data_IF_328904178841
#
_entry.id   IF_328904178841
#
_cell.length_a   1.000
_cell.length_b   1.000
_cell.length_c   1.000
_cell.angle_alpha   90.00
_cell.angle_beta   90.00
_cell.angle_gamma   90.00
#
_symmetry.space_group_name_H-M   'P 1'
#
loop_
_entity.id
_entity.type
_entity.pdbx_description
1 polymer ?
#
# COMPACT_ATOMS: atom_id res chain seq x y z
N UNK A 1 -20.72 -59.62 45.83
CA UNK A 1 -21.94 -59.80 44.93
C UNK A 1 -22.62 -58.86 45.68
N UNK A 2 -22.84 -57.37 44.59
CA UNK A 2 -24.15 -56.50 44.53
C UNK A 2 -24.23 -56.02 43.45
N UNK A 3 -24.60 -56.37 42.27
CA UNK A 3 -24.65 -55.72 41.37
C UNK A 3 -25.50 -54.14 41.45
N UNK A 4 -25.54 -53.22 40.51
CA UNK A 4 -26.11 -52.14 40.52
C UNK A 4 -26.40 -51.52 39.03
N UNK A 5 -27.00 -52.19 38.33
CA UNK A 5 -27.25 -52.05 36.81
C UNK A 5 -28.00 -50.62 36.67
N UNK A 6 -27.70 -49.05 36.31
CA UNK A 6 -28.84 -48.31 36.37
C UNK A 6 -28.92 -48.32 35.09
N UNK A 7 -30.06 -47.66 34.90
CA UNK A 7 -30.53 -47.50 32.82
C UNK A 7 -30.13 -46.43 32.73
N UNK A 8 -29.95 -46.36 31.39
CA UNK A 8 -30.16 -45.00 30.28
C UNK A 8 -31.26 -45.25 29.95
N UNK A 9 -31.66 -43.49 30.23
CA UNK A 9 -33.10 -42.71 29.84
C UNK A 9 -33.30 -42.09 28.86
N UNK A 10 -32.98 -42.23 27.36
CA UNK A 10 -33.50 -41.69 26.12
C UNK A 10 -34.36 -40.77 26.20
N UNK A 11 -34.65 -39.50 26.51
CA UNK A 11 -35.72 -38.60 26.01
C UNK A 11 -35.88 -38.37 24.72
N UNK A 12 -36.01 -38.60 23.81
CA UNK A 12 -36.72 -37.97 22.13
C UNK A 12 -37.31 -37.16 22.41
N UNK A 13 -37.59 -35.29 22.19
CA UNK A 13 -38.72 -34.62 22.36
C UNK A 13 -38.29 -34.51 20.45
N UNK A 14 -38.88 -34.84 19.47
CA UNK A 14 -39.30 -33.75 18.29
C UNK A 14 -40.40 -32.60 18.55
N UNK A 15 -40.17 -31.50 18.28
CA UNK A 15 -41.53 -30.69 18.64
C UNK A 15 -41.17 -29.80 16.94
N UNK A 16 -42.43 -30.31 16.19
CA UNK A 16 -42.52 -29.39 14.70
C UNK A 16 -42.85 -27.89 14.67
N UNK A 17 -42.41 -27.53 14.06
CA UNK A 17 -43.40 -26.48 13.12
C UNK A 17 -44.43 -25.08 13.64
N UNK A 18 -43.69 -24.29 13.22
CA UNK A 18 -44.60 -22.75 12.70
C UNK A 18 -43.79 -21.86 12.26
N UNK A 19 -43.74 -21.91 10.66
CA UNK A 19 -43.48 -20.67 10.07
C UNK A 19 -44.44 -20.06 9.75
N UNK A 20 -44.30 -18.63 10.16
CA UNK A 20 -45.05 -17.65 10.07
C UNK A 20 -44.30 -16.55 9.00
N UNK A 21 -44.81 -16.48 7.49
CA UNK A 21 -44.43 -15.87 6.54
C UNK A 21 -45.16 -14.55 6.85
N UNK A 22 -44.23 -13.62 7.01
CA UNK A 22 -45.29 -11.77 6.96
C UNK A 22 -44.63 -11.32 5.38
N UNK A 23 -45.55 -11.21 5.15
CA UNK A 23 -45.18 -10.64 3.46
C UNK A 23 -45.08 -8.52 3.73
N UNK A 24 -43.93 -8.54 2.98
CA UNK A 24 -43.69 -6.90 3.05
C UNK A 24 -44.69 -6.04 1.92
N UNK A 25 -44.80 -4.71 2.75
CA UNK A 25 -45.79 -4.33 2.06
C UNK A 25 -45.20 -3.19 0.74
N UNK A 26 -46.01 -2.97 -0.27
CA UNK A 26 -45.47 -2.52 -1.52
C UNK A 26 -45.89 -1.21 -1.75
N UNK A 27 -44.72 -0.38 -1.91
CA UNK A 27 -44.62 1.06 -2.33
C UNK A 27 -43.42 1.15 -3.27
N UNK A 28 -43.82 1.83 -4.24
CA UNK A 28 -43.97 2.74 -5.04
C UNK A 28 -42.67 2.73 -5.52
N UNK A 29 -42.09 2.22 -7.15
CA UNK A 29 -40.91 3.09 -7.60
C UNK A 29 -41.30 4.26 -8.64
N UNK A 30 -40.46 5.60 -8.44
CA UNK A 30 -40.75 6.41 -9.43
C UNK A 30 -39.81 6.04 -11.03
N UNK A 31 -40.56 6.18 -11.55
CA UNK A 31 -40.13 5.40 -13.50
C UNK A 31 -39.51 7.10 -13.51
N UNK A 32 -38.81 7.68 -14.51
CA UNK A 32 -38.50 8.64 -15.40
C UNK A 32 -37.05 9.08 -15.33
N UNK A 33 -36.48 9.37 -16.29
CA UNK A 33 -35.84 9.13 -17.39
C UNK A 33 -34.57 9.08 -17.82
N UNK A 34 -34.17 8.21 -18.86
CA UNK A 34 -32.77 8.13 -19.58
C UNK A 34 -32.51 8.78 -20.48
N UNK A 35 -31.78 10.02 -20.76
CA UNK A 35 -31.97 11.30 -21.17
C UNK A 35 -30.40 10.94 -22.12
N UNK A 36 -30.15 10.47 -23.09
CA UNK A 36 -29.10 10.17 -23.98
C UNK A 36 -29.14 11.99 -24.91
N UNK A 37 -28.04 12.50 -24.00
CA UNK A 37 -27.76 13.85 -25.17
C UNK A 37 -26.27 13.22 -25.86
N UNK A 38 -26.51 13.29 -26.95
CA UNK A 38 -25.62 13.59 -28.36
C UNK A 38 -24.65 14.63 -28.45
N UNK A 39 -23.45 14.66 -28.78
CA UNK A 39 -23.06 15.71 -28.90
C UNK A 39 -23.28 16.50 -30.62
N UNK A 40 -23.18 17.61 -30.65
CA UNK A 40 -22.62 18.21 -31.90
C UNK A 40 -21.79 19.58 -31.34
N UNK A 41 -20.08 19.74 -32.15
CA UNK A 41 -20.02 21.05 -32.13
C UNK A 41 -18.61 21.41 -32.21
N UNK A 42 -17.73 21.05 -32.81
CA UNK A 42 -16.14 21.23 -33.17
C UNK A 42 -16.49 22.86 -33.61
N UNK A 43 -15.45 23.53 -33.21
CA UNK A 43 -15.24 24.99 -34.44
C UNK A 43 -13.59 24.49 -34.69
N UNK A 44 -13.06 24.50 -35.56
CA UNK A 44 -12.08 24.10 -36.12
C UNK A 44 -10.83 25.60 -35.39
N UNK A 45 -9.94 25.19 -35.66
CA UNK A 45 -8.71 26.37 -35.41
C UNK A 45 -7.18 25.59 -36.34
N UNK A 46 -7.08 26.13 -37.22
CA UNK A 46 -6.18 26.44 -38.53
C UNK A 46 -4.33 26.64 -37.90
N UNK A 47 -4.07 25.29 -38.65
CA UNK A 47 -2.57 25.06 -38.58
C UNK A 47 -1.72 26.30 -39.15
N UNK A 48 -1.04 26.67 -38.20
CA UNK A 48 -0.16 27.71 -38.49
C UNK A 48 1.29 27.33 -38.71
N UNK A 49 1.26 26.97 -40.22
CA UNK A 49 2.89 26.35 -40.53
C UNK A 49 3.91 27.41 -40.94
N UNK A 50 4.82 27.86 -40.23
CA UNK A 50 5.58 28.85 -40.61
C UNK A 50 7.01 27.64 -41.01
N UNK A 51 7.36 27.63 -42.32
CA UNK A 51 8.65 27.37 -43.01
C UNK A 51 9.40 28.37 -42.94
N UNK A 52 10.02 28.29 -42.01
CA UNK A 52 11.54 29.37 -42.34
C UNK A 52 12.47 28.64 -43.41
N UNK A 53 13.13 29.30 -44.29
CA UNK A 53 13.97 29.07 -45.15
C UNK A 53 15.04 30.15 -45.13
N UNK A 54 16.70 29.95 -44.91
CA UNK A 54 17.57 29.90 -45.51
C UNK A 54 18.00 31.97 -45.47
N UNK A 55 19.65 32.01 -44.79
CA UNK A 55 20.06 31.68 -45.86
C UNK A 55 21.67 31.39 -44.75
N UNK A 56 22.21 30.43 -45.75
CA UNK A 56 24.07 30.17 -44.85
C UNK A 56 24.74 31.96 -45.48
N UNK A 57 25.44 32.23 -44.27
CA UNK A 57 26.44 33.42 -44.54
C UNK A 57 27.79 33.08 -44.09
N UNK A 58 28.50 32.90 -44.60
CA UNK A 58 30.27 32.71 -44.48
C UNK A 58 31.04 33.54 -44.25
N UNK A 59 31.07 33.43 -43.04
CA UNK A 59 32.79 34.47 -42.74
C UNK A 59 33.60 34.41 -42.13
N UNK A 60 35.04 34.57 -42.83
CA UNK A 60 35.78 34.50 -42.19
C UNK A 60 37.31 34.73 -41.62
N UNK A 61 37.65 33.96 -40.51
CA UNK A 61 38.55 34.47 -39.34
C UNK A 61 38.73 35.70 -38.85
N UNK A 62 39.21 35.24 -37.65
CA UNK A 62 40.13 36.17 -36.68
C UNK A 62 40.53 35.40 -35.73
N UNK A 63 41.39 34.65 -35.30
CA UNK A 63 42.00 33.82 -34.14
C UNK A 63 42.58 34.75 -33.26
N UNK A 64 41.88 34.75 -32.02
CA UNK A 64 42.28 35.50 -30.75
C UNK A 64 42.42 34.38 -29.91
N UNK A 65 44.33 34.42 -29.83
CA UNK A 65 44.66 33.32 -28.74
C UNK A 65 44.03 34.40 -27.37
N UNK A 66 43.02 33.98 -26.75
CA UNK A 66 42.93 33.79 -24.84
C UNK A 66 43.55 33.11 -24.09
N UNK A 67 44.33 32.83 -23.72
CA UNK A 67 45.38 31.86 -22.73
C UNK A 67 44.25 32.56 -21.07
N UNK A 68 43.60 31.91 -21.71
CA UNK A 68 42.62 31.35 -20.05
C UNK A 68 43.13 30.53 -19.29
N UNK A 69 43.67 30.49 -18.16
CA UNK A 69 44.34 29.91 -17.13
C UNK A 69 42.75 29.03 -16.68
N UNK A 70 42.40 27.80 -17.27
CA UNK A 70 41.55 26.82 -16.57
C UNK A 70 42.34 26.11 -15.67
N UNK A 71 41.88 26.95 -14.28
CA UNK A 71 41.75 26.68 -13.35
C UNK A 71 40.81 25.10 -13.07
N UNK A 72 41.21 24.13 -12.97
CA UNK A 72 41.37 22.74 -12.83
C UNK A 72 39.84 23.03 -11.80
N UNK A 73 38.74 23.03 -12.66
CA UNK A 73 37.61 22.67 -11.34
C UNK A 73 37.71 21.36 -11.49
N UNK A 74 38.01 20.98 -10.33
CA UNK A 74 38.20 19.73 -9.06
C UNK A 74 36.76 19.45 -9.33
N UNK A 75 36.21 18.89 -10.42
CA UNK A 75 34.75 18.61 -10.03
C UNK A 75 34.90 17.34 -8.83
N UNK A 76 34.33 17.93 -7.69
CA UNK A 76 34.18 16.88 -6.55
C UNK A 76 32.63 16.15 -7.28
N UNK A 77 33.05 15.43 -7.95
CA UNK A 77 31.89 13.85 -7.93
C UNK A 77 31.75 13.31 -6.53
N UNK A 78 30.83 14.01 -5.76
CA UNK A 78 30.48 13.27 -4.50
C UNK A 78 29.73 11.94 -5.05
N UNK A 79 30.92 10.96 -4.95
CA UNK A 79 30.58 9.62 -5.13
C UNK A 79 29.28 9.01 -4.37
N UNK A 80 28.31 9.03 -5.00
CA UNK A 80 27.18 8.17 -4.03
C UNK A 80 27.82 6.69 -2.82
N UNK A 81 27.60 7.19 -2.16
CA UNK A 81 27.62 6.13 -1.30
C UNK A 81 27.34 4.53 -1.54
N UNK A 82 27.61 3.54 -1.28
CA UNK A 82 27.33 2.38 -1.91
C UNK A 82 27.36 1.97 -3.36
N UNK A 83 27.41 0.42 -3.79
CA UNK A 83 27.14 0.13 -4.99
C UNK A 83 26.10 0.44 -5.82
N UNK A 84 25.98 0.27 -7.14
CA UNK A 84 25.06 0.81 -7.99
C UNK A 84 24.30 -0.95 -7.94
N UNK A 85 22.86 -1.52 -7.44
CA UNK A 85 22.25 -2.41 -7.59
C UNK A 85 21.25 -2.56 -8.65
N UNK A 86 21.19 -3.54 -9.40
CA UNK A 86 20.61 -3.52 -10.39
C UNK A 86 19.09 -4.66 -10.61
N UNK A 87 18.20 -4.72 -9.08
CA UNK A 87 17.23 -5.42 -8.81
C UNK A 87 16.81 -4.53 -8.36
N UNK A 88 15.49 -3.93 -8.60
CA UNK A 88 14.43 -2.83 -7.47
C UNK A 88 13.51 -2.58 -8.62
N UNK A 89 12.56 -1.37 -8.27
CA UNK A 89 11.68 -0.63 -9.16
C UNK A 89 12.02 -0.25 -10.58
N UNK A 90 11.28 -0.20 -11.31
CA UNK A 90 12.13 -0.22 -12.53
C UNK A 90 11.83 1.42 -12.82
N UNK A 91 12.57 2.47 -13.62
CA UNK A 91 11.67 3.87 -13.96
C UNK A 91 10.61 3.99 -14.08
N UNK A 92 9.76 5.07 -13.45
CA UNK A 92 8.28 5.06 -13.52
C UNK A 92 7.45 4.29 -12.61
N UNK A 93 7.85 3.49 -12.16
CA UNK A 93 7.33 2.39 -11.05
C UNK A 93 6.60 3.50 -10.17
N UNK A 94 5.33 2.80 -9.67
CA UNK A 94 4.87 3.53 -8.16
C UNK A 94 4.48 2.62 -7.58
N UNK A 95 4.83 3.47 -6.23
CA UNK A 95 5.09 2.76 -4.54
C UNK A 95 4.41 3.19 -3.91
N UNK A 96 4.37 2.84 -2.70
CA UNK A 96 3.54 3.17 -1.59
C UNK A 96 4.79 2.93 -0.12
N UNK A 97 4.00 4.07 0.77
CA UNK A 97 4.93 3.49 2.27
C UNK A 97 4.28 2.69 2.99
N UNK A 98 4.94 1.73 3.49
CA UNK A 98 4.65 0.71 4.39
C UNK A 98 5.82 0.32 5.61
N UNK A 99 5.03 -0.27 6.56
CA UNK A 99 5.96 -0.53 7.65
C UNK A 99 6.05 0.44 8.91
N UNK A 100 5.79 1.77 8.31
CA UNK A 100 6.08 3.22 9.02
C UNK A 100 5.31 3.20 9.89
N UNK A 101 5.36 2.99 11.12
CA UNK A 101 4.36 3.91 12.29
C UNK A 101 3.84 5.32 12.46
N UNK A 102 1.94 4.88 12.73
CA UNK A 102 1.11 6.08 12.67
C UNK A 102 1.82 7.72 13.07
N UNK A 103 3.00 7.83 13.68
CA UNK A 103 3.34 8.59 14.88
C UNK A 103 4.83 9.20 14.16
N UNK A 104 5.18 8.14 13.03
CA UNK A 104 6.74 8.47 12.19
C UNK A 104 6.25 8.65 10.83
N UNK A 105 7.70 9.01 10.08
CA UNK A 105 7.07 9.76 9.00
C UNK A 105 8.36 8.66 8.27
N UNK A 106 8.34 8.31 6.79
CA UNK A 106 9.81 7.75 5.82
C UNK A 106 10.10 9.41 5.39
N UNK A 107 11.92 9.23 6.00
CA UNK A 107 12.85 10.32 5.46
C UNK A 107 13.06 10.19 3.86
N UNK A 108 12.88 10.37 3.16
CA UNK A 108 13.86 10.81 1.77
C UNK A 108 14.96 11.76 2.04
N UNK A 109 16.31 11.31 1.43
CA UNK A 109 17.52 12.03 1.54
C UNK A 109 18.04 12.21 0.93
N UNK A 110 18.95 13.11 0.66
CA UNK A 110 19.66 13.78 -0.43
C UNK A 110 20.57 12.99 -1.09
N UNK A 111 20.99 11.65 -0.57
CA UNK A 111 21.54 10.60 -1.12
C UNK A 111 21.52 9.52 -0.32
N UNK A 112 21.79 8.28 -0.67
CA UNK A 112 21.76 6.74 -0.03
C UNK A 112 22.12 6.54 1.71
N UNK A 113 21.68 6.75 2.63
CA UNK A 113 22.32 6.20 3.79
C UNK A 113 21.84 7.78 4.91
N UNK A 114 22.09 7.14 5.69
CA UNK A 114 20.91 8.14 7.00
C UNK A 114 22.25 9.46 7.46
N UNK A 115 22.93 8.88 6.92
CA UNK A 115 24.30 10.23 6.86
C UNK A 115 24.06 11.31 6.36
N UNK A 116 23.01 11.12 5.17
CA UNK A 116 22.64 12.28 3.63
C UNK A 116 21.26 13.29 4.36
N UNK A 117 21.59 14.20 4.53
CA UNK A 117 20.41 15.39 4.75
C UNK A 117 18.84 15.08 4.37
N UNK A 118 18.11 14.99 5.32
CA UNK A 118 16.47 14.89 4.78
C UNK A 118 16.37 16.05 4.16
N UNK A 119 15.64 15.61 2.81
CA UNK A 119 15.15 16.42 2.03
C UNK A 119 13.46 16.51 1.39
N UNK A 120 12.32 15.81 1.90
CA UNK A 120 11.94 15.35 2.45
C UNK A 120 11.07 14.48 3.50
N UNK A 121 9.65 14.76 3.93
CA UNK A 121 8.80 13.31 4.27
C UNK A 121 8.12 12.89 4.00
N UNK A 122 7.56 11.20 4.08
CA UNK A 122 6.58 10.94 3.49
C UNK A 122 5.39 10.06 5.01
N UNK A 123 4.13 10.53 5.28
CA UNK A 123 3.28 10.15 5.45
C UNK A 123 3.73 8.70 5.48
N UNK A 124 2.75 7.24 6.56
CA UNK A 124 2.56 6.14 6.69
C UNK A 124 1.53 5.70 5.40
N UNK A 125 0.90 6.42 4.98
CA UNK A 125 0.28 5.87 3.65
C UNK A 125 0.67 6.18 2.15
N UNK A 126 1.45 7.12 2.48
CA UNK A 126 1.84 7.59 0.90
C UNK A 126 2.19 7.10 -0.16
N UNK A 127 1.20 6.99 -1.05
CA UNK A 127 1.74 5.87 -2.28
C UNK A 127 1.81 6.30 -3.25
N UNK A 128 2.44 7.51 -3.37
CA UNK A 128 2.58 8.02 -5.29
C UNK A 128 4.11 8.76 -5.28
N UNK A 129 4.96 7.40 -5.01
CA UNK A 129 6.43 7.58 -4.84
C UNK A 129 6.77 6.84 -6.33
N UNK A 130 7.85 7.42 -6.95
CA UNK A 130 7.50 7.63 -8.26
C UNK A 130 9.37 6.89 -8.44
N UNK A 131 9.69 5.61 -8.88
CA UNK A 131 10.93 5.43 -8.82
C UNK A 131 11.90 5.68 -10.23
N UNK A 132 12.70 5.76 -9.97
CA UNK A 132 14.14 6.65 -11.43
C UNK A 132 14.68 5.11 -11.77
N UNK A 133 14.48 4.06 -11.18
CA UNK A 133 15.30 3.33 -11.58
C UNK A 133 16.85 2.87 -10.37
N UNK A 134 17.15 4.00 -9.73
CA UNK A 134 18.40 3.95 -9.63
C UNK A 134 18.21 3.01 -8.08
N UNK A 135 19.52 2.54 -7.81
CA UNK A 135 19.20 1.57 -6.65
C UNK A 135 21.00 1.83 -6.19
N UNK A 136 20.99 1.61 -4.87
CA UNK A 136 21.96 1.93 -4.26
C UNK A 136 22.27 0.18 -3.13
N UNK A 137 23.06 -0.12 -3.08
CA UNK A 137 23.42 -1.26 -2.36
C UNK A 137 24.59 -1.17 -1.31
N UNK A 138 24.03 -0.45 0.22
CA UNK A 138 25.12 -0.60 1.27
C UNK A 138 24.64 -1.64 2.22
N UNK A 139 26.07 -1.66 2.69
CA UNK A 139 26.50 -2.76 3.58
C UNK A 139 25.20 -3.10 4.46
N UNK A 140 24.34 -3.18 4.80
CA UNK A 140 23.12 -3.02 5.22
C UNK A 140 21.78 -2.51 4.96
N UNK A 141 21.23 -2.05 3.53
CA UNK A 141 20.45 -1.92 3.21
C UNK A 141 20.62 -1.32 1.71
N UNK A 142 19.65 -1.36 1.13
CA UNK A 142 19.32 -0.68 -0.24
C UNK A 142 18.81 0.43 -0.10
N UNK A 143 18.61 1.07 -1.03
CA UNK A 143 18.32 2.91 -0.93
C UNK A 143 17.82 3.34 -2.32
N UNK A 144 16.70 2.93 -2.60
CA UNK A 144 16.06 3.63 -4.13
C UNK A 144 16.03 5.17 -4.13
N UNK A 145 16.28 5.95 -5.24
CA UNK A 145 15.89 6.97 -5.82
C UNK A 145 14.53 7.16 -6.24
N UNK A 146 13.97 8.01 -5.71
CA UNK A 146 12.59 8.56 -5.77
C UNK A 146 11.97 9.59 -6.39
N UNK A 147 11.39 9.78 -6.86
CA UNK A 147 10.68 11.49 -6.97
C UNK A 147 9.10 11.70 -6.48
N UNK A 148 9.18 12.42 -5.50
CA UNK A 148 8.27 12.63 -4.70
C UNK A 148 7.41 14.29 -4.43
N UNK A 149 6.53 14.45 -5.03
CA UNK A 149 5.94 15.97 -5.34
C UNK A 149 6.73 17.15 -5.59
N UNK A 150 7.80 16.55 -6.74
CA UNK A 150 8.95 16.91 -7.94
C UNK A 150 10.56 17.10 -6.95
N UNK A 151 10.52 16.35 -6.20
CA UNK A 151 11.42 16.67 -4.98
C UNK A 151 12.45 15.40 -5.82
N UNK A 152 13.76 15.06 -5.98
CA UNK A 152 14.02 13.47 -6.15
C UNK A 152 15.23 13.49 -4.82
N UNK A 153 14.84 12.36 -4.48
CA UNK A 153 16.08 11.84 -3.21
C UNK A 153 15.98 10.37 -2.72
N UNK A 154 16.32 10.21 -2.00
CA UNK A 154 16.78 8.54 -1.68
C UNK A 154 16.13 8.35 -0.45
N UNK A 155 15.35 6.97 -0.66
CA UNK A 155 14.74 6.26 0.28
C UNK A 155 14.71 4.91 0.88
N UNK A 156 14.83 4.39 1.74
CA UNK A 156 15.18 2.88 1.63
C UNK A 156 13.74 1.91 1.83
N UNK A 157 14.42 1.49 0.90
CA UNK A 157 13.63 0.02 0.39
C UNK A 157 12.79 0.02 1.21
N UNK A 158 13.38 -0.69 2.20
CA UNK A 158 12.45 -1.58 3.62
C UNK A 158 11.37 -1.16 4.09
N UNK A 159 10.80 0.25 3.63
CA UNK A 159 10.21 1.00 3.57
C UNK A 159 8.98 1.52 2.48
N UNK A 160 9.39 0.78 1.89
CA UNK A 160 8.40 1.02 0.06
C UNK A 160 8.40 -0.13 -0.74
N UNK A 161 7.11 -0.05 -1.14
CA UNK A 161 6.68 -1.35 -2.27
C UNK A 161 5.82 -1.28 -2.72
N UNK A 162 5.42 -2.05 -4.17
CA UNK A 162 3.99 -2.09 -4.58
C UNK A 162 2.85 -2.47 -4.03
N UNK A 163 2.02 -1.70 -3.87
CA UNK A 163 0.70 -1.69 -3.27
C UNK A 163 -0.53 -2.44 -4.21
N UNK A 164 -0.81 -3.45 -3.91
CA UNK A 164 -1.78 -4.85 -4.58
C UNK A 164 -2.89 -3.93 -4.75
N UNK A 165 -4.38 -4.86 -4.99
CA UNK A 165 -5.69 -4.65 -4.99
C UNK A 165 -6.10 -4.87 -3.46
N UNK A 166 -6.88 -3.94 -2.88
CA UNK A 166 -7.92 -4.20 -1.59
C UNK A 166 -8.69 -5.41 -1.61
N UNK A 167 -8.88 -6.31 -1.12
CA UNK A 167 -9.65 -7.43 -1.01
C UNK A 167 -10.61 -7.53 0.29
N UNK A 168 -11.87 -7.48 0.54
CA UNK A 168 -12.84 -8.31 1.26
C UNK A 168 -12.13 -9.54 2.07
N UNK A 169 -11.15 -9.78 3.13
CA UNK A 169 -10.67 -10.83 3.55
C UNK A 169 -11.21 -11.47 4.83
N UNK A 170 -12.58 -10.43 5.18
CA UNK A 170 -13.13 -11.06 6.73
C UNK A 170 -13.54 -12.37 6.50
N UNK A 171 -14.42 -13.32 5.77
CA UNK A 171 -14.82 -14.56 5.90
C UNK A 171 -13.39 -15.48 5.70
N UNK A 172 -12.54 -15.31 5.22
CA UNK A 172 -11.25 -16.20 5.47
C UNK A 172 -10.57 -16.11 6.61
N UNK A 173 -10.35 -15.01 7.22
CA UNK A 173 -10.06 -14.62 8.62
C UNK A 173 -10.78 -15.31 9.86
N UNK A 174 -12.00 -14.94 9.58
CA UNK A 174 -13.10 -15.91 10.55
C UNK A 174 -12.96 -17.33 10.34
N UNK A 175 -13.23 -17.64 8.85
CA UNK A 175 -13.09 -19.54 9.11
C UNK A 175 -11.65 -19.62 9.42
N UNK A 176 -10.48 -19.35 8.61
CA UNK A 176 -9.48 -19.88 9.22
C UNK A 176 -8.33 -19.42 10.23
N UNK A 177 -8.30 -18.04 10.79
CA UNK A 177 -7.98 -18.06 11.63
C UNK A 177 -8.60 -18.20 13.03
N UNK A 178 -10.05 -17.87 13.15
CA UNK A 178 -10.37 -17.79 14.23
C UNK A 178 -11.52 -18.62 14.55
N UNK A 179 -11.21 -19.59 13.70
CA UNK A 179 -11.86 -21.24 14.04
C UNK A 179 -13.78 -20.95 13.40
N UNK A 180 -14.15 -20.23 12.87
CA UNK A 180 -15.78 -19.56 12.78
C UNK A 180 -16.16 -18.93 13.51
N UNK A 181 -15.51 -18.58 14.42
CA UNK A 181 -15.98 -17.17 15.35
C UNK A 181 -15.88 -16.04 15.28
N UNK A 182 -16.34 -15.24 15.38
CA UNK A 182 -16.26 -13.21 15.67
C UNK A 182 -15.35 -12.90 16.70
N UNK A 183 -14.16 -12.51 16.49
CA UNK A 183 -13.43 -12.14 17.62
C UNK A 183 -13.75 -10.85 18.15
N UNK A 184 -13.35 -10.89 19.40
CA UNK A 184 -13.67 -9.30 20.03
C UNK A 184 -12.93 -9.06 21.18
N UNK A 185 -12.19 -7.62 21.38
CA UNK A 185 -11.25 -7.01 22.28
C UNK A 185 -11.69 -5.86 23.09
N UNK A 186 -11.05 -5.52 23.98
CA UNK A 186 -11.08 -4.44 24.87
C UNK A 186 -10.93 -2.79 24.13
N UNK A 187 -9.93 -3.27 23.25
CA UNK A 187 -9.61 -1.87 22.31
C UNK A 187 -9.68 -2.29 20.85
N UNK A 188 -9.66 -1.51 20.58
CA UNK A 188 -9.69 -1.42 18.75
C UNK A 188 -8.16 -1.84 18.14
N UNK A 189 -7.35 -1.49 18.89
CA UNK A 189 -5.50 -2.25 18.79
C UNK A 189 -5.59 -3.04 19.09
N UNK A 190 -5.96 -4.00 20.24
CA UNK A 190 -6.21 -5.36 20.65
C UNK A 190 -7.04 -6.19 19.51
N UNK A 191 -7.53 -5.95 19.37
CA UNK A 191 -8.53 -6.51 17.98
C UNK A 191 -7.85 -6.25 16.72
N UNK A 192 -7.19 -5.32 16.39
CA UNK A 192 -6.45 -5.38 15.66
C UNK A 192 -5.11 -6.44 15.81
N UNK A 193 -4.48 -6.00 16.81
CA UNK A 193 -3.52 -7.41 17.20
C UNK A 193 -3.55 -8.56 16.85
N UNK A 194 -5.03 -8.84 17.52
CA UNK A 194 -5.69 -10.50 16.97
C UNK A 194 -5.56 -10.71 15.91
N UNK A 195 -5.88 -9.36 15.04
CA UNK A 195 -6.18 -9.91 13.45
C UNK A 195 -4.64 -10.00 12.83
N UNK A 196 -3.56 -9.25 13.33
CA UNK A 196 -2.30 -9.10 12.63
C UNK A 196 -1.56 -10.48 13.13
N UNK A 197 -1.89 -11.01 14.22
CA UNK A 197 -1.29 -11.93 14.69
C UNK A 197 -1.82 -13.59 13.78
N UNK A 198 -2.74 -13.40 13.75
CA UNK A 198 -3.24 -14.51 12.23
C UNK A 198 -2.77 -14.38 11.07
N UNK A 199 -2.06 -13.39 10.76
CA UNK A 199 -1.91 -12.93 9.70
C UNK A 199 0.45 -13.19 9.48
N UNK A 200 0.33 -13.03 10.50
CA UNK A 200 1.67 -12.88 10.60
C UNK A 200 2.72 -14.19 10.20
N UNK A 201 3.73 -14.27 9.65
CA UNK A 201 4.69 -15.54 9.80
C UNK A 201 5.28 -15.69 10.95
N UNK A 202 5.78 -16.58 11.43
CA UNK A 202 6.88 -16.69 12.83
C UNK A 202 8.39 -17.04 12.16
N UNK A 203 8.42 -17.98 11.05
CA UNK A 203 9.70 -17.74 9.81
C UNK A 203 9.51 -17.81 8.63
N UNK A 204 10.15 -17.09 8.35
CA UNK A 204 10.53 -15.91 8.79
C UNK A 204 10.02 -14.80 9.56
N UNK A 205 9.82 -14.35 11.10
CA UNK A 205 9.32 -13.05 11.51
C UNK A 205 8.89 -11.87 11.30
N UNK A 206 7.65 -12.17 10.89
CA UNK A 206 6.97 -10.92 10.06
C UNK A 206 7.00 -9.44 11.23
N UNK A 207 7.44 -8.24 10.58
CA UNK A 207 7.39 -7.23 11.65
C UNK A 207 5.94 -6.01 11.56
N UNK A 208 5.33 -6.34 12.86
CA UNK A 208 3.84 -5.84 12.82
C UNK A 208 3.79 -4.30 13.18
N UNK A 209 3.30 -3.77 12.89
CA UNK A 209 3.06 -1.63 12.40
C UNK A 209 1.94 -0.86 12.55
N UNK A 210 1.60 -0.47 12.99
CA UNK A 210 0.60 0.25 13.33
C UNK A 210 0.63 1.18 12.86
N UNK A 211 0.10 1.43 11.38
CA UNK A 211 0.26 2.22 10.18
C UNK A 211 -0.79 3.84 10.46
N UNK A 212 -1.85 3.24 11.00
CA UNK A 212 -3.12 4.68 11.43
C UNK A 212 -3.07 4.08 13.13
N UNK A 213 -3.36 4.94 13.70
CA UNK A 213 -3.52 4.77 15.10
C UNK A 213 -4.93 4.17 15.03
N UNK A 214 -5.58 3.91 15.94
CA UNK A 214 -6.91 3.15 16.29
C UNK A 214 -7.82 4.41 16.44
N UNK A 215 -8.87 4.35 15.78
CA UNK A 215 -9.87 5.54 16.28
C UNK A 215 -11.03 4.86 16.65
N UNK A 216 -11.82 5.69 17.14
CA UNK A 216 -13.28 5.10 18.00
C UNK A 216 -14.65 5.92 17.70
N UNK A 217 -15.22 5.45 17.15
CA UNK A 217 -16.35 6.39 16.23
C UNK A 217 -17.52 5.44 16.11
N UNK A 218 -18.53 5.44 15.39
CA UNK A 218 -19.33 4.57 15.03
C UNK A 218 -19.35 3.60 14.89
N UNK A 219 -17.92 3.53 14.24
CA UNK A 219 -17.00 2.26 13.84
C UNK A 219 -15.57 2.36 14.81
N UNK A 220 -15.24 1.24 15.00
CA UNK A 220 -13.83 1.80 14.86
C UNK A 220 -13.06 1.21 14.16
N UNK A 221 -11.58 1.82 14.03
CA UNK A 221 -10.84 1.71 12.61
C UNK A 221 -9.26 1.53 13.52
N UNK A 222 -8.44 0.98 12.72
CA UNK A 222 -7.45 0.71 13.02
C UNK A 222 -6.51 -0.02 11.31
N UNK A 223 -4.95 0.38 11.59
CA UNK A 223 -4.57 0.03 9.89
C UNK A 223 -2.98 -0.62 10.46
N UNK A 224 -2.62 -1.92 9.97
CA UNK A 224 -1.81 -2.49 10.71
C UNK A 224 -0.94 -2.79 9.00
N UNK A 225 -0.03 -2.57 9.21
CA UNK A 225 1.18 -3.35 8.27
C UNK A 225 1.80 -4.01 8.75
N UNK A 226 1.45 -5.64 8.38
CA UNK A 226 2.19 -7.03 8.41
C UNK A 226 3.30 -7.57 7.19
N UNK A 227 4.31 -7.02 7.73
CA UNK A 227 5.67 -6.92 6.59
C UNK A 227 6.67 -8.75 7.02
N UNK A 228 7.15 -9.05 5.88
CA UNK A 228 7.71 -10.17 6.21
C UNK A 228 6.58 -11.70 6.37
N UNK A 229 6.40 -11.97 5.35
CA UNK A 229 5.32 -13.13 5.21
C UNK A 229 6.34 -14.74 4.99
N UNK A 230 7.59 -14.22 4.17
CA UNK A 230 8.22 -15.72 4.24
C UNK A 230 8.20 -16.05 2.86
N UNK A 231 6.91 -15.60 1.90
CA UNK A 231 7.11 -15.26 0.52
C UNK A 231 7.81 -14.24 0.24
N UNK A 232 8.34 -14.94 -1.10
CA UNK A 232 9.23 -14.37 -1.59
C UNK A 232 8.99 -13.30 -3.28
N UNK A 233 7.27 -13.88 -3.05
CA UNK A 233 6.27 -12.54 -4.14
C UNK A 233 5.39 -11.36 -3.42
N UNK A 234 4.89 -11.77 -2.03
CA UNK A 234 4.23 -10.96 -1.00
C UNK A 234 5.27 -10.58 -0.28
N UNK A 235 5.80 -9.08 -0.37
CA UNK A 235 6.32 -8.73 0.84
C UNK A 235 5.64 -8.62 2.08
N UNK A 236 4.52 -8.36 2.52
CA UNK A 236 3.50 -8.26 3.36
C UNK A 236 2.21 -7.87 2.99
N UNK A 237 1.01 -7.32 4.22
CA UNK A 237 -0.06 -7.21 3.98
C UNK A 237 -0.13 -5.75 4.63
N UNK A 238 -0.93 -4.91 4.39
CA UNK A 238 -1.49 -3.86 5.03
C UNK A 238 -3.04 -4.29 5.56
N UNK A 239 -3.67 -3.94 6.80
CA UNK A 239 -4.93 -4.78 7.28
C UNK A 239 -5.57 -3.50 7.96
N UNK A 240 -7.04 -3.34 7.20
CA UNK A 240 -7.39 -1.87 7.61
C UNK A 240 -8.61 -2.88 8.26
N UNK A 241 -8.65 -3.13 9.59
CA UNK A 241 -9.84 -3.47 10.40
C UNK A 241 -10.83 -2.72 10.72
N UNK A 242 -11.90 -2.98 10.62
CA UNK A 242 -13.28 -2.45 11.58
C UNK A 242 -14.24 -2.83 12.78
N UNK A 243 -13.97 -2.49 13.29
CA UNK A 243 -14.54 -3.12 14.83
C UNK A 243 -15.81 -2.30 15.23
N UNK A 244 -17.29 -3.20 15.47
CA UNK A 244 -18.42 -2.72 16.09
C UNK A 244 -18.22 -2.34 17.48
N UNK A 245 -18.36 -1.63 17.85
CA UNK A 245 -17.99 -1.25 19.29
C UNK A 245 -19.40 -2.15 19.99
N UNK A 246 -19.39 -2.58 21.52
CA UNK A 246 -20.00 -3.52 22.02
C UNK A 246 -20.06 -2.65 23.92
N UNK A 247 -20.44 -3.53 24.83
CA UNK A 247 -20.29 -3.23 25.92
C UNK A 247 -18.97 -3.75 26.82
N UNK A 248 -18.12 -4.06 25.89
CA UNK A 248 -17.22 -4.99 26.34
C UNK A 248 -15.82 -4.13 25.32
N UNK A 249 -15.95 -3.55 24.46
CA UNK A 249 -14.94 -3.42 23.58
C UNK A 249 -15.76 -3.42 22.23
N UNK A 250 -14.64 -3.65 21.39
CA UNK A 250 -15.06 -4.26 19.93
C UNK A 250 -15.16 -5.87 19.05
N UNK A 251 -16.19 -5.97 18.35
CA UNK A 251 -16.27 -7.04 17.69
C UNK A 251 -15.68 -6.70 16.25
N UNK A 252 -14.87 -7.95 15.81
CA UNK A 252 -14.79 -7.58 14.41
C UNK A 252 -16.02 -7.14 13.35
N UNK A 253 -15.79 -6.61 12.59
CA UNK A 253 -16.91 -6.34 11.82
C UNK A 253 -16.25 -6.39 9.77
N UNK A 254 -15.66 -6.24 9.31
CA UNK A 254 -14.46 -6.77 8.46
C UNK A 254 -13.05 -6.34 8.56
N UNK A 255 -12.64 -6.89 7.59
CA UNK A 255 -10.73 -6.82 7.20
C UNK A 255 -10.54 -6.45 5.79
N UNK A 256 -10.42 -5.06 5.33
CA UNK A 256 -9.97 -4.85 4.29
C UNK A 256 -8.33 -5.20 4.06
N UNK A 257 -7.87 -6.56 3.11
CA UNK A 257 -6.38 -6.76 2.96
C UNK A 257 -5.94 -6.27 1.79
N UNK A 258 -4.68 -5.53 1.87
CA UNK A 258 -3.94 -4.78 0.69
C UNK A 258 -2.64 -5.81 0.52
N UNK A 259 -2.44 -6.65 -0.71
CA UNK A 259 -1.18 -7.35 -0.86
C UNK A 259 0.02 -6.01 -1.12
N UNK A 260 1.51 -6.56 -0.47
CA UNK A 260 2.06 -5.53 -0.62
C UNK A 260 3.14 -6.58 -1.70
N UNK A 261 3.19 -5.70 -2.92
CA UNK A 261 4.01 -7.00 -3.96
C UNK A 261 6.17 -6.32 -3.98
N UNK A 262 6.80 -7.61 -3.49
CA UNK A 262 7.65 -7.34 -3.41
C UNK A 262 8.72 -7.48 -4.85
N UNK A 263 8.17 -7.92 -5.61
CA UNK A 263 8.70 -7.97 -7.25
C UNK A 263 7.97 -7.23 -7.92
N UNK A 264 6.90 -6.18 -7.68
CA UNK A 264 6.30 -5.86 -8.78
C UNK A 264 4.68 -6.39 -8.42
N UNK A 265 3.93 -6.00 -9.59
CA UNK A 265 2.70 -6.51 -10.02
C UNK A 265 2.69 -7.02 -11.27
N UNK A 266 1.99 -8.18 -12.02
CA UNK A 266 1.88 -8.28 -13.20
C UNK A 266 -0.05 -7.76 -13.52
N UNK A 267 -0.05 -7.95 -14.73
CA UNK A 267 -1.14 -7.22 -15.36
C UNK A 267 -2.42 -7.78 -14.76
N UNK A 268 -2.42 -8.12 -14.14
CA UNK A 268 -3.86 -7.93 -13.02
C UNK A 268 -3.35 -7.44 -11.83
N UNK A 269 -2.99 -6.92 -11.29
CA UNK A 269 -2.59 -6.25 -10.51
C UNK A 269 -2.31 -7.02 -9.15
N UNK A 270 -1.59 -8.95 -9.11
CA UNK A 270 -1.14 -9.59 -8.19
C UNK A 270 0.41 -9.73 -8.38
N UNK A 271 0.79 -9.94 -7.05
CA UNK A 271 2.26 -10.43 -6.87
C UNK A 271 2.54 -11.32 -7.57
N UNK A 272 3.48 -11.28 -8.08
CA UNK A 272 4.19 -12.56 -9.08
C UNK A 272 5.06 -13.14 -8.72
#
# INVERSE_FOLDING_TARGET
>A
MHRTSLLLVLAVTATACSATTTSPPDTAAPVIESTTTSTPGAPATTLGTTTSTTPLASTTTTTATTTTTVMGATSTTTTLAGEPFDIGPAEGDVLGVVGVAYDDVLNVRSGPGTNYAIVATLDPLFDQIIATGRHRLLTRSIWDEIVVEGVTGWANTRYMTYLGPVDDATARYIANGFGGTTPSAPTMLELGMLVADVAKSVDPPSRITVTVAPSEGDLGEVTIDVVGLGDDSVFGIRLHIFGTPTSDGFALKSIEEQEMCGRGMNYDGLCP
#
